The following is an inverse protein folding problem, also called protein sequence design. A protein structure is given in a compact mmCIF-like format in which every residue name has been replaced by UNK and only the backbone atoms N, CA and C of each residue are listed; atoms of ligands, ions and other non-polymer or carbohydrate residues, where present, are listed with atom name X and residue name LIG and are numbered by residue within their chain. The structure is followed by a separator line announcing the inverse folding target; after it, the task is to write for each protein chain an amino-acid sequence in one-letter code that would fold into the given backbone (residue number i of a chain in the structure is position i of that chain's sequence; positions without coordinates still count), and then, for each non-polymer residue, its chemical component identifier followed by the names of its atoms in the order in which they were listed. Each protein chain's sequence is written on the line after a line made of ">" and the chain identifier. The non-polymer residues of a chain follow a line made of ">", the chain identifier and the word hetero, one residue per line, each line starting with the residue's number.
data_IF_372855398512
#
_entry.id   IF_372855398512
#
_cell.length_a   1.000
_cell.length_b   1.000
_cell.length_c   1.000
_cell.angle_alpha   90.00
_cell.angle_beta   90.00
_cell.angle_gamma   90.00
#
_symmetry.space_group_name_H-M   'P 1'
#
loop_
_entity.id
_entity.type
_entity.pdbx_description
1 polymer ?
#
# COMPACT_ATOMS: atom_id res chain seq x y z
N UNK A 1 12.32 -9.09 14.44
CA UNK A 1 12.70 -9.01 16.43
C UNK A 1 13.64 -9.86 17.19
N UNK A 2 13.07 -11.31 16.67
CA UNK A 2 13.93 -12.10 17.03
C UNK A 2 13.91 -12.71 18.48
N UNK A 3 12.57 -12.72 18.89
CA UNK A 3 11.89 -13.00 20.35
C UNK A 3 10.65 -13.79 19.98
N UNK A 4 10.59 -14.80 20.30
CA UNK A 4 9.73 -15.91 20.19
C UNK A 4 8.11 -15.18 20.86
N UNK A 5 7.38 -15.63 19.35
CA UNK A 5 5.96 -15.10 19.85
C UNK A 5 5.05 -15.86 20.72
N UNK A 6 4.40 -15.31 21.84
CA UNK A 6 3.48 -16.27 22.41
C UNK A 6 2.55 -17.42 21.89
N UNK A 7 2.44 -18.46 22.73
CA UNK A 7 1.65 -19.45 21.64
C UNK A 7 0.47 -19.43 21.53
N UNK A 8 -0.63 -18.51 22.68
CA UNK A 8 -1.54 -18.04 22.66
C UNK A 8 -2.53 -17.53 21.69
N UNK A 9 -1.19 -16.88 20.52
CA UNK A 9 -1.63 -15.89 19.61
C UNK A 9 -1.30 -16.74 18.46
N UNK A 10 -1.12 -17.96 18.37
CA UNK A 10 -0.67 -18.89 16.87
C UNK A 10 -1.31 -20.00 17.04
N UNK A 11 -2.33 -20.02 16.31
CA UNK A 11 -3.31 -21.27 15.19
C UNK A 11 -2.04 -22.30 14.52
N UNK A 12 -2.03 -23.53 15.20
CA UNK A 12 -1.51 -24.34 14.20
C UNK A 12 -2.28 -25.31 13.61
N UNK A 13 -2.09 -25.86 12.25
CA UNK A 13 -3.17 -27.37 11.64
C UNK A 13 -2.01 -28.80 12.16
N UNK A 14 -3.05 -29.73 11.42
CA UNK A 14 -1.61 -30.74 11.60
C UNK A 14 -1.25 -30.54 10.39
N UNK A 15 -0.19 -31.99 10.39
CA UNK A 15 0.47 -32.00 8.51
C UNK A 15 -0.59 -33.09 8.00
N UNK A 16 -0.55 -32.78 6.89
CA UNK A 16 -1.63 -33.29 6.15
C UNK A 16 -0.56 -33.81 4.43
N UNK A 17 -0.62 -35.23 4.27
CA UNK A 17 -0.58 -35.66 3.36
C UNK A 17 -0.98 -35.08 1.92
N UNK A 18 -0.37 -34.97 0.67
CA UNK A 18 -0.60 -34.42 -0.41
C UNK A 18 -0.89 -35.22 -1.40
N UNK A 19 -0.82 -36.82 -1.48
CA UNK A 19 -0.55 -37.79 -2.02
C UNK A 19 0.12 -37.73 -2.96
N UNK A 20 1.14 -37.07 -3.06
CA UNK A 20 2.64 -36.90 -3.89
C UNK A 20 3.83 -37.63 -3.41
N UNK A 21 3.97 -37.89 -2.04
CA UNK A 21 4.60 -37.96 -1.31
C UNK A 21 5.29 -36.97 -0.57
N UNK A 22 4.74 -36.00 -0.65
CA UNK A 22 4.51 -34.35 -0.01
C UNK A 22 3.70 -34.26 1.37
N UNK A 23 3.90 -33.76 2.44
CA UNK A 23 3.56 -33.10 3.25
C UNK A 23 3.43 -31.56 3.47
N UNK A 24 2.21 -31.09 4.11
CA UNK A 24 1.54 -29.69 4.25
C UNK A 24 0.97 -29.65 5.75
N UNK A 25 1.06 -28.57 5.80
CA UNK A 25 1.20 -27.89 7.85
C UNK A 25 1.14 -26.14 7.57
N UNK A 26 0.02 -26.04 8.47
CA UNK A 26 0.11 -24.31 8.16
C UNK A 26 0.05 -24.17 9.73
N UNK A 27 0.49 -22.90 10.23
CA UNK A 27 0.78 -22.00 11.70
C UNK A 27 0.31 -20.79 10.86
N UNK A 28 -0.21 -19.59 11.83
CA UNK A 28 -0.98 -18.33 11.32
C UNK A 28 -0.83 -17.70 13.10
N UNK A 29 -0.44 -16.61 12.52
CA UNK A 29 -0.26 -15.67 13.50
C UNK A 29 -1.50 -14.46 13.66
N UNK A 30 -2.19 -14.38 14.41
CA UNK A 30 -3.27 -12.88 14.25
C UNK A 30 -2.73 -11.60 15.47
N UNK A 31 -2.54 -10.85 14.94
CA UNK A 31 -1.37 -9.21 15.16
C UNK A 31 -2.86 -8.69 15.37
N UNK A 32 -2.77 -7.92 16.73
CA UNK A 32 -3.26 -6.71 16.95
C UNK A 32 -3.46 -6.00 15.71
N UNK A 33 -4.09 -4.58 15.69
CA UNK A 33 -4.09 -3.29 14.86
C UNK A 33 -3.02 -2.67 15.67
N UNK A 34 -2.99 -2.59 16.97
CA UNK A 34 -2.77 -1.63 17.71
C UNK A 34 -0.54 -1.53 17.87
N UNK A 35 -0.54 -3.23 17.42
CA UNK A 35 0.76 -3.90 17.67
C UNK A 35 1.42 -3.45 15.90
N UNK A 36 0.43 -3.69 15.11
CA UNK A 36 0.40 -3.74 13.82
C UNK A 36 1.14 -2.03 13.34
N UNK A 37 0.60 -1.04 14.40
CA UNK A 37 1.14 0.60 14.70
C UNK A 37 2.33 0.71 15.06
N UNK A 38 3.42 -0.46 15.84
CA UNK A 38 4.78 -0.48 16.59
C UNK A 38 5.61 -0.86 15.60
N UNK A 39 5.29 -1.29 13.99
CA UNK A 39 6.07 -2.10 12.98
C UNK A 39 7.07 -3.14 13.54
N UNK A 40 6.76 -3.92 14.39
CA UNK A 40 7.49 -5.07 14.27
C UNK A 40 7.84 -6.01 13.19
N UNK A 41 9.04 -6.70 13.18
CA UNK A 41 9.83 -7.58 11.93
C UNK A 41 9.13 -9.04 12.57
N UNK A 42 7.95 -9.80 11.84
CA UNK A 42 7.79 -11.09 11.82
C UNK A 42 8.37 -12.08 11.04
N UNK A 43 9.01 -13.11 11.75
CA UNK A 43 9.98 -14.55 11.24
C UNK A 43 9.28 -15.59 11.26
N UNK A 44 8.56 -16.65 10.49
CA UNK A 44 8.48 -17.39 10.37
C UNK A 44 9.57 -18.25 9.97
N UNK A 45 10.17 -19.62 11.00
CA UNK A 45 11.01 -20.53 11.05
C UNK A 45 10.44 -21.93 10.95
N UNK A 46 10.97 -22.51 9.81
CA UNK A 46 10.93 -23.96 9.71
C UNK A 46 11.82 -24.99 9.84
N UNK A 47 12.23 -25.86 10.48
CA UNK A 47 13.47 -26.83 10.32
C UNK A 47 12.44 -28.46 10.17
N UNK A 48 13.56 -28.76 9.32
CA UNK A 48 12.83 -29.90 8.53
C UNK A 48 13.74 -30.53 8.46
N UNK A 49 13.73 -32.06 8.35
CA UNK A 49 15.02 -33.26 8.56
C UNK A 49 15.96 -33.35 7.57
N UNK A 50 14.98 -33.14 6.01
CA UNK A 50 15.81 -33.15 4.60
C UNK A 50 16.55 -31.62 4.30
N UNK A 51 16.55 -30.54 4.86
CA UNK A 51 17.06 -29.36 4.75
C UNK A 51 17.67 -28.87 6.04
N UNK A 52 19.31 -29.24 5.58
CA UNK A 52 20.22 -28.96 6.64
C UNK A 52 20.43 -27.28 7.20
N UNK A 53 19.48 -26.36 6.51
CA UNK A 53 19.09 -24.89 6.65
C UNK A 53 17.84 -24.65 7.23
N UNK A 54 17.66 -23.84 8.11
CA UNK A 54 16.54 -23.32 8.57
C UNK A 54 16.16 -22.27 7.49
N UNK A 55 14.33 -22.26 7.19
CA UNK A 55 13.80 -21.52 5.96
C UNK A 55 13.19 -20.61 6.84
N UNK A 56 13.57 -19.18 6.44
CA UNK A 56 13.07 -17.97 7.18
C UNK A 56 12.13 -17.28 6.03
N UNK A 57 11.53 -17.11 6.55
CA UNK A 57 9.90 -15.97 5.73
C UNK A 57 9.77 -14.69 6.27
N UNK A 58 10.40 -13.51 6.23
CA UNK A 58 10.38 -11.89 6.47
C UNK A 58 9.08 -11.62 6.20
N UNK A 59 7.75 -11.07 7.10
CA UNK A 59 7.23 -10.76 6.79
C UNK A 59 7.21 -8.84 7.01
N UNK A 60 7.52 -7.87 5.97
CA UNK A 60 7.53 -7.20 6.36
C UNK A 60 6.40 -6.65 6.43
N UNK A 61 5.64 -5.58 7.24
CA UNK A 61 4.07 -5.33 7.84
C UNK A 61 4.07 -3.66 7.52
N UNK A 62 5.16 -2.90 6.73
CA UNK A 62 5.09 -1.87 5.99
C UNK A 62 3.93 -1.40 5.06
N UNK A 63 3.30 -1.15 6.25
CA UNK A 63 2.04 0.13 5.45
C UNK A 63 1.61 -0.25 4.28
N UNK A 64 0.82 -1.60 4.24
CA UNK A 64 -0.38 -1.29 3.05
C UNK A 64 -0.89 -0.43 3.38
N UNK A 65 -1.13 1.37 3.19
CA UNK A 65 -1.70 2.64 3.51
C UNK A 65 -2.61 2.22 2.30
N UNK A 66 -3.85 1.59 1.97
CA UNK A 66 -4.64 1.60 1.45
C UNK A 66 -5.59 2.85 0.52
N UNK A 67 -5.03 4.26 1.18
CA UNK A 67 -5.40 5.43 0.70
C UNK A 67 -4.50 6.54 0.30
N UNK A 68 -3.26 6.08 -0.25
CA UNK A 68 -2.20 6.95 -0.82
C UNK A 68 -2.50 7.04 -2.34
N UNK A 69 -3.21 5.81 -2.72
CA UNK A 69 -3.49 6.11 -4.63
C UNK A 69 -5.03 6.87 -4.79
N UNK A 70 -5.64 6.74 -3.78
CA UNK A 70 -7.08 7.32 -3.90
C UNK A 70 -6.92 9.00 -3.35
N UNK A 71 -6.15 9.57 -2.64
CA UNK A 71 -5.73 10.50 -2.19
C UNK A 71 -4.89 11.47 -3.27
N UNK A 72 -3.61 10.78 -4.05
CA UNK A 72 -2.94 11.02 -4.96
C UNK A 72 -3.93 11.67 -6.27
N UNK A 73 -5.07 10.72 -6.53
CA UNK A 73 -5.55 10.97 -8.14
C UNK A 73 -6.84 12.35 -7.57
N UNK A 74 -7.38 12.12 -6.13
CA UNK A 74 -8.01 13.36 -5.71
C UNK A 74 -7.26 14.77 -5.96
N UNK A 75 -6.26 14.74 -5.31
CA UNK A 75 -5.35 15.90 -5.07
C UNK A 75 -4.90 16.48 -6.39
N UNK A 76 -4.29 15.89 -7.48
CA UNK A 76 -4.06 16.06 -8.96
C UNK A 76 -5.62 16.60 -9.92
N UNK A 77 -6.94 15.93 -9.72
CA UNK A 77 -7.86 16.42 -10.08
C UNK A 77 -8.01 17.70 -9.83
N UNK A 78 -8.36 18.10 -8.84
CA UNK A 78 -8.52 19.47 -7.94
C UNK A 78 -7.32 20.71 -8.42
N UNK A 79 -5.82 20.19 -8.75
CA UNK A 79 -5.27 20.79 -9.43
C UNK A 79 -5.38 21.37 -10.72
N UNK A 80 -5.27 20.19 -11.44
CA UNK A 80 -6.05 20.39 -13.14
C UNK A 80 -7.07 21.54 -13.38
N UNK A 81 -8.45 21.52 -12.67
CA UNK A 81 -9.46 22.11 -12.54
C UNK A 81 -8.92 23.28 -12.40
N UNK A 82 -8.31 24.08 -11.12
CA UNK A 82 -7.75 25.07 -10.68
C UNK A 82 -7.50 25.68 -11.85
N UNK A 83 -6.15 25.13 -12.12
CA UNK A 83 -5.57 25.61 -13.63
C UNK A 83 -5.97 26.03 -14.31
N UNK A 84 -6.81 25.19 -15.10
CA UNK A 84 -7.88 25.80 -16.48
C UNK A 84 -8.93 26.54 -15.86
N UNK A 85 -9.31 26.70 -14.68
CA UNK A 85 -9.97 27.75 -14.43
C UNK A 85 -9.35 29.02 -14.93
N UNK A 86 -7.90 29.14 -14.29
CA UNK A 86 -7.48 30.46 -14.17
C UNK A 86 -6.45 30.92 -15.84
N UNK A 87 -6.66 29.77 -16.89
CA UNK A 87 -6.21 30.11 -18.18
C UNK A 87 -7.54 30.00 -18.85
N UNK A 88 -8.88 29.81 -18.79
CA UNK A 88 -10.02 30.34 -18.94
C UNK A 88 -10.42 31.40 -18.55
N UNK A 89 -10.07 32.28 -17.53
CA UNK A 89 -10.27 33.20 -16.96
C UNK A 89 -9.45 34.17 -18.24
N UNK A 90 -7.86 33.78 -17.51
CA UNK A 90 -6.89 34.92 -18.79
C UNK A 90 -7.11 35.51 -20.09
N UNK A 91 -7.67 33.75 -20.78
CA UNK A 91 -8.41 33.94 -22.26
C UNK A 91 -9.68 35.06 -22.52
N UNK A 92 -10.19 34.93 -21.34
CA UNK A 92 -11.80 35.71 -22.00
C UNK A 92 -11.44 37.51 -21.39
N UNK A 93 -10.51 37.53 -20.50
CA UNK A 93 -9.45 39.09 -20.04
C UNK A 93 -8.85 39.43 -21.34
N UNK A 94 -8.12 38.57 -21.77
CA UNK A 94 -7.21 38.64 -23.35
C UNK A 94 -8.39 39.04 -24.30
N UNK A 95 -8.85 38.26 -24.73
CA UNK A 95 -10.02 38.83 -25.71
C UNK A 95 -10.86 39.67 -25.54
N UNK A 96 -11.07 40.35 -24.48
CA UNK A 96 -12.15 41.47 -23.92
C UNK A 96 -10.90 42.79 -24.52
N UNK A 97 -10.18 42.44 -24.17
CA UNK A 97 -9.07 43.82 -23.99
C UNK A 97 -8.45 43.72 -25.79
N UNK A 98 -8.76 42.49 -26.53
CA UNK A 98 -8.24 42.98 -27.93
C UNK A 98 -9.52 43.09 -28.60
N UNK A 99 -10.85 43.17 -27.95
CA UNK A 99 -11.54 43.64 -28.74
C UNK A 99 -11.85 45.25 -28.50
N UNK A 100 -11.81 45.78 -27.61
CA UNK A 100 -11.41 47.04 -27.03
C UNK A 100 -10.66 47.87 -27.86
N UNK A 101 -9.77 46.99 -28.01
CA UNK A 101 -8.22 47.57 -29.34
C UNK A 101 -8.71 47.78 -30.09
N UNK A 102 -9.63 47.17 -31.01
CA UNK A 102 -10.01 47.18 -32.20
C UNK A 102 -11.33 48.38 -32.26
N UNK A 103 -11.62 48.53 -31.63
CA UNK A 103 -12.77 49.81 -31.99
C UNK A 103 -12.59 51.52 -31.81
N UNK A 104 -11.28 51.35 -31.45
CA UNK A 104 -10.25 52.92 -31.27
C UNK A 104 -9.40 53.12 -32.13
N UNK A 105 -9.52 52.49 -33.81
CA UNK A 105 -8.62 52.21 -34.84
C UNK A 105 -9.82 52.93 -36.13
N UNK A 106 -10.88 53.10 -36.30
CA UNK A 106 -11.51 53.25 -36.79
C UNK A 106 -12.10 55.00 -36.58
#
# INVERSE_FOLDING_TARGET
>A
DGQPVEDNQITGGEILPNGDGTYQMRKSLVISEEELREEHEYNCTMKHLSLDNKLDFTFDVAESDPGSSTQSVVISVLVFMCVAVLIITALIIWRKRRAAGRDITE
#
